data_IF_971480581041
#
_entry.id   IF_971480581041
#
_cell.length_a   1.000
_cell.length_b   1.000
_cell.length_c   1.000
_cell.angle_alpha   90.00
_cell.angle_beta   90.00
_cell.angle_gamma   90.00
#
_symmetry.space_group_name_H-M   'P 1'
#
loop_
_entity.id
_entity.type
_entity.pdbx_description
1 polymer ?
#
# COMPACT_ATOMS: atom_id res chain seq x y z
N UNK A 1 18.10 -24.33 4.25
CA UNK A 1 18.19 -22.72 5.11
C UNK A 1 19.10 -22.23 3.99
N UNK A 2 18.74 -20.87 3.46
CA UNK A 2 19.10 -19.95 3.40
C UNK A 2 20.39 -19.26 4.02
N UNK A 3 21.32 -19.26 3.34
CA UNK A 3 22.68 -18.22 3.87
C UNK A 3 22.28 -16.72 5.11
N UNK A 4 20.96 -16.32 4.82
CA UNK A 4 20.57 -15.38 5.97
C UNK A 4 19.33 -15.53 6.66
N UNK A 5 18.80 -16.66 6.65
CA UNK A 5 17.55 -17.37 7.20
C UNK A 5 17.64 -17.23 8.66
N UNK A 6 17.22 -16.58 9.78
CA UNK A 6 17.52 -15.93 10.80
C UNK A 6 18.30 -15.19 11.64
N UNK A 7 18.56 -14.64 10.68
CA UNK A 7 19.78 -13.59 10.95
C UNK A 7 19.43 -12.06 11.20
N UNK A 8 19.26 -11.36 12.60
CA UNK A 8 19.16 -9.86 12.84
C UNK A 8 20.00 -9.67 12.18
N UNK A 9 19.59 -7.64 11.88
CA UNK A 9 20.84 -6.87 11.51
C UNK A 9 22.31 -7.31 12.56
N UNK A 10 23.36 -7.29 11.35
CA UNK A 10 24.68 -6.83 12.70
C UNK A 10 24.69 -5.82 13.54
N UNK A 11 25.71 -5.62 14.29
CA UNK A 11 25.77 -4.77 14.98
C UNK A 11 26.46 -3.51 14.90
N UNK A 12 27.02 -3.37 13.04
CA UNK A 12 27.82 -2.28 12.61
C UNK A 12 26.29 -1.76 11.93
N UNK A 13 25.18 -2.21 11.40
CA UNK A 13 24.07 -1.99 10.25
C UNK A 13 23.61 -0.49 11.10
N UNK A 14 24.24 0.38 9.85
CA UNK A 14 23.72 1.62 9.80
C UNK A 14 22.19 1.52 9.57
N UNK A 15 21.18 2.22 10.56
CA UNK A 15 19.51 2.23 9.97
C UNK A 15 20.10 3.44 8.83
N UNK A 16 19.72 3.24 7.90
CA UNK A 16 19.38 4.06 6.76
C UNK A 16 18.06 4.43 6.63
N UNK A 17 18.06 6.25 7.33
CA UNK A 17 16.69 6.85 6.91
C UNK A 17 17.06 7.64 5.76
N UNK A 18 16.01 7.04 4.40
CA UNK A 18 15.64 7.40 3.56
C UNK A 18 14.73 8.93 3.31
N UNK A 19 15.19 9.82 3.06
CA UNK A 19 14.27 11.15 2.87
C UNK A 19 13.45 10.56 1.58
N UNK A 20 12.17 9.86 2.17
CA UNK A 20 11.40 9.24 0.88
C UNK A 20 10.51 10.58 0.22
N UNK A 21 10.61 11.16 0.32
CA UNK A 21 10.20 12.37 -0.96
C UNK A 21 10.85 12.55 -1.80
N UNK A 22 12.33 12.79 -1.59
CA UNK A 22 13.16 13.07 -2.95
C UNK A 22 13.90 11.83 -3.10
N UNK A 23 13.89 10.36 -2.88
CA UNK A 23 14.63 9.26 -2.83
C UNK A 23 14.11 8.63 -3.51
N UNK A 24 14.86 8.80 -4.45
CA UNK A 24 14.26 7.19 -6.26
C UNK A 24 15.58 6.19 -6.17
N UNK A 25 15.57 5.44 -5.84
CA UNK A 25 16.59 4.01 -5.79
C UNK A 25 17.05 4.01 -7.31
N UNK A 26 18.22 3.36 -7.53
CA UNK A 26 18.50 3.24 -8.96
C UNK A 26 17.23 2.05 -9.40
N UNK A 27 17.01 2.79 -10.85
CA UNK A 27 15.73 1.70 -11.42
C UNK A 27 14.91 1.43 -10.64
N UNK A 28 14.33 2.20 -9.43
CA UNK A 28 13.10 2.10 -8.77
C UNK A 28 12.02 3.16 -9.08
N UNK A 29 11.14 3.17 -8.36
CA UNK A 29 10.15 4.54 -8.43
C UNK A 29 10.05 5.21 -7.35
N UNK A 30 9.55 6.65 -7.14
CA UNK A 30 9.41 7.52 -6.36
C UNK A 30 7.95 7.37 -6.03
N UNK A 31 7.81 7.47 -4.81
CA UNK A 31 6.09 7.92 -4.03
C UNK A 31 5.25 8.33 -5.40
N UNK A 32 5.23 9.44 -6.05
CA UNK A 32 4.68 10.22 -7.14
C UNK A 32 4.28 8.95 -8.47
N UNK A 33 5.19 8.14 -8.58
CA UNK A 33 4.99 7.14 -9.90
C UNK A 33 4.92 6.10 -9.44
N UNK A 34 5.08 5.59 -8.11
CA UNK A 34 3.76 4.48 -7.13
C UNK A 34 2.42 4.63 -7.44
N UNK A 35 2.13 6.24 -6.82
CA UNK A 35 0.70 6.73 -6.83
C UNK A 35 -0.26 6.79 -8.09
N UNK A 36 0.50 7.37 -9.28
CA UNK A 36 0.30 7.51 -10.58
C UNK A 36 -0.48 5.66 -11.12
N UNK A 37 1.08 4.81 -10.98
CA UNK A 37 0.39 3.48 -11.26
C UNK A 37 -0.58 2.70 -10.13
N UNK A 38 -0.71 3.31 -9.21
CA UNK A 38 -2.34 2.89 -8.07
C UNK A 38 -3.37 3.41 -8.44
N UNK A 39 -3.58 4.60 -9.37
CA UNK A 39 -4.27 5.55 -9.86
C UNK A 39 -4.96 4.82 -10.83
N UNK A 40 -4.01 4.51 -11.94
CA UNK A 40 -4.28 3.34 -12.74
C UNK A 40 -4.79 2.51 -12.85
N UNK A 41 -4.62 1.56 -11.88
CA UNK A 41 -5.31 0.57 -11.18
C UNK A 41 -6.81 0.21 -10.59
N UNK A 42 -6.62 1.84 -9.71
CA UNK A 42 -7.74 1.58 -9.22
C UNK A 42 -9.09 2.11 -10.06
N UNK A 43 -8.78 3.01 -11.12
CA UNK A 43 -9.38 3.63 -12.19
C UNK A 43 -9.94 2.05 -13.27
N UNK A 44 -9.14 0.99 -13.77
CA UNK A 44 -9.56 0.15 -14.03
C UNK A 44 -10.68 -0.71 -13.41
N UNK A 45 -9.55 -1.04 -11.88
CA UNK A 45 -10.97 -1.97 -11.27
C UNK A 45 -12.30 -1.75 -11.19
N UNK A 46 -12.32 -0.20 -10.84
CA UNK A 46 -13.81 0.43 -10.42
C UNK A 46 -14.64 0.68 -11.82
N UNK A 47 -13.97 0.72 -12.39
CA UNK A 47 -14.85 0.22 -14.16
C UNK A 47 -15.15 -1.10 -14.77
N UNK A 48 -13.96 -2.31 -14.26
CA UNK A 48 -14.23 -3.53 -14.72
C UNK A 48 -15.16 -4.38 -14.18
N UNK A 49 -15.01 -4.14 -12.51
CA UNK A 49 -15.99 -4.66 -11.42
C UNK A 49 -16.95 -4.31 -10.84
N UNK A 50 -17.51 -3.43 -11.37
CA UNK A 50 -19.14 -3.01 -10.84
C UNK A 50 -20.04 -3.74 -9.91
N UNK A 51 -20.35 -3.95 -8.58
CA UNK A 51 -21.02 -4.57 -8.38
C UNK A 51 -20.37 -6.18 -7.41
N UNK A 52 -19.12 -5.96 -7.25
CA UNK A 52 -18.34 -7.33 -7.58
C UNK A 52 -17.50 -7.20 -6.03
N UNK A 53 -17.42 -7.95 -5.39
CA UNK A 53 -16.46 -8.13 -4.73
C UNK A 53 -15.08 -8.60 -4.89
N UNK A 54 -13.75 -8.04 -4.87
CA UNK A 54 -12.25 -8.23 -5.34
C UNK A 54 -11.39 -8.27 -4.18
N UNK A 55 -10.47 -8.83 -4.14
CA UNK A 55 -9.43 -8.99 -3.54
C UNK A 55 -8.02 -8.95 -4.21
N UNK A 56 -6.85 -8.13 -3.65
CA UNK A 56 -5.90 -8.17 -4.56
C UNK A 56 -4.84 -8.14 -3.19
N UNK A 57 -3.65 -9.18 -3.42
CA UNK A 57 -2.88 -9.33 -2.50
C UNK A 57 -1.44 -8.10 -2.81
N UNK A 58 -0.75 -7.63 -2.05
CA UNK A 58 0.33 -6.38 -2.91
C UNK A 58 1.08 -5.78 -1.33
N UNK A 59 1.93 -5.75 -1.50
CA UNK A 59 3.15 -5.09 -0.32
C UNK A 59 2.71 -4.02 0.63
N UNK A 60 2.87 -3.45 1.28
CA UNK A 60 2.76 -2.68 2.16
C UNK A 60 2.73 -1.01 1.60
N UNK A 61 3.95 -0.41 0.68
CA UNK A 61 4.18 0.68 -0.49
C UNK A 61 2.96 1.22 -1.11
N UNK A 62 2.68 -0.31 -1.77
CA UNK A 62 1.61 0.01 -3.08
C UNK A 62 0.20 0.02 -2.63
N UNK A 63 0.17 -0.72 -1.39
CA UNK A 63 -1.22 -0.49 -0.40
C UNK A 63 -1.83 0.87 0.02
N UNK A 64 -0.28 1.48 0.70
CA UNK A 64 -0.78 2.70 1.16
C UNK A 64 -0.85 3.69 -0.47
N UNK A 65 0.00 3.62 -1.60
CA UNK A 65 -0.92 4.81 -2.55
C UNK A 65 -1.74 3.40 -3.06
N UNK A 66 -2.46 2.84 -3.16
CA UNK A 66 -4.09 2.63 -3.48
C UNK A 66 -5.09 3.10 -2.85
N UNK A 67 -4.61 3.06 -1.31
CA UNK A 67 -5.94 3.80 -0.26
C UNK A 67 -5.40 5.24 -0.75
N UNK A 68 -4.44 5.99 -0.70
CA UNK A 68 -4.29 7.21 -1.91
C UNK A 68 -4.91 7.58 -2.80
N UNK A 69 -4.87 6.69 -3.62
CA UNK A 69 -5.46 6.92 -5.08
C UNK A 69 -7.09 6.60 -5.02
N UNK A 70 -7.54 5.44 -3.98
CA UNK A 70 -8.74 4.95 -3.89
C UNK A 70 -9.81 6.66 -3.04
N UNK A 71 -8.75 7.65 -2.09
CA UNK A 71 -9.31 8.77 -2.01
C UNK A 71 -9.10 10.16 -3.03
N UNK A 72 -8.52 9.99 -3.82
CA UNK A 72 -8.05 10.67 -4.68
C UNK A 72 -6.67 11.59 -4.03
N UNK A 73 -6.26 11.12 -3.08
CA UNK A 73 -5.03 12.42 -2.56
C UNK A 73 -4.18 12.49 -3.03
N UNK A 74 -3.45 13.23 -2.59
CA UNK A 74 -1.51 13.62 -3.12
C UNK A 74 -0.74 12.69 -2.10
N UNK A 75 0.38 12.51 -3.42
CA UNK A 75 1.46 11.02 -2.88
C UNK A 75 1.49 11.66 -1.44
N UNK A 76 1.50 12.79 -0.68
CA UNK A 76 2.53 13.17 0.47
C UNK A 76 1.21 12.30 1.37
N UNK A 77 0.37 11.71 1.26
CA UNK A 77 -0.54 11.51 2.31
C UNK A 77 -0.46 9.99 2.36
N UNK A 78 0.69 9.19 1.37
CA UNK A 78 0.86 8.05 1.66
C UNK A 78 1.69 7.92 2.93
N UNK A 79 2.20 8.65 3.36
CA UNK A 79 3.11 8.53 4.78
C UNK A 79 2.04 9.10 6.23
N UNK A 80 0.89 9.55 5.82
CA UNK A 80 -0.28 9.38 7.16
C UNK A 80 -0.57 7.90 7.08
N UNK A 81 -1.12 7.45 6.26
CA UNK A 81 -1.57 6.03 5.95
C UNK A 81 -0.98 4.95 7.02
N UNK A 82 -1.82 4.21 7.77
CA UNK A 82 -1.05 3.38 8.78
C UNK A 82 -0.71 2.23 8.32
N UNK A 83 0.79 1.85 8.27
CA UNK A 83 1.27 0.56 8.25
C UNK A 83 0.03 -0.81 7.97
N UNK A 84 0.90 -1.52 6.33
CA UNK A 84 -0.25 -2.24 6.57
C UNK A 84 0.26 -3.56 7.32
N UNK A 85 -0.34 -4.28 8.52
CA UNK A 85 0.70 -5.06 8.83
C UNK A 85 0.63 -6.46 8.51
N UNK A 86 1.63 -7.87 8.64
CA UNK A 86 1.77 -8.72 7.68
C UNK A 86 0.61 -9.41 7.85
N UNK A 87 -0.15 -10.13 6.36
CA UNK A 87 -1.47 -11.10 6.06
C UNK A 87 -2.66 -10.08 7.03
N UNK A 88 -2.15 -8.80 7.08
CA UNK A 88 -3.28 -7.35 7.47
C UNK A 88 -4.13 -7.29 6.17
N UNK A 89 -5.76 -7.20 6.66
CA UNK A 89 -6.77 -6.41 5.73
C UNK A 89 -7.26 -5.35 6.11
N UNK A 90 -7.66 -4.90 4.56
CA UNK A 90 -8.23 -3.26 4.60
C UNK A 90 -9.34 -3.66 3.45
N UNK A 91 -11.04 -3.25 4.19
CA UNK A 91 -11.94 -3.13 3.28
C UNK A 91 -12.22 -1.94 2.98
N UNK A 92 -12.77 -1.72 1.59
CA UNK A 92 -13.38 -0.79 1.15
C UNK A 92 -14.85 -1.26 0.63
N UNK A 93 -15.75 -0.56 0.80
CA UNK A 93 -16.66 -0.46 -0.30
C UNK A 93 -17.26 0.82 -0.77
N UNK A 94 -17.65 0.35 -2.00
CA UNK A 94 -18.01 1.44 -2.47
C UNK A 94 -19.19 1.66 -3.22
N UNK A 95 -19.92 2.85 -3.35
CA UNK A 95 -21.24 3.20 -3.34
C UNK A 95 -21.65 3.11 -4.95
N UNK A 96 -22.61 3.66 -5.80
CA UNK A 96 -22.91 3.38 -7.02
C UNK A 96 -22.48 4.66 -7.69
N UNK A 97 -22.20 5.56 -7.09
CA UNK A 97 -21.06 6.78 -7.70
C UNK A 97 -19.67 6.72 -7.47
N UNK A 98 -19.59 5.85 -7.06
CA UNK A 98 -17.39 5.36 -7.03
C UNK A 98 -17.26 5.78 -5.62
N UNK A 99 -18.11 6.48 -4.93
CA UNK A 99 -17.38 7.25 -3.79
C UNK A 99 -17.21 5.72 -2.62
N UNK A 100 -15.61 5.87 -2.09
CA UNK A 100 -15.69 4.99 -1.05
C UNK A 100 -16.13 5.01 0.39
N UNK A 101 -15.86 3.86 1.08
CA UNK A 101 -16.20 3.94 2.79
C UNK A 101 -15.30 3.00 2.97
N UNK A 102 -14.77 2.79 3.56
CA UNK A 102 -13.75 2.55 5.17
C UNK A 102 -14.46 1.99 5.87
N UNK A 103 -14.25 0.32 5.51
CA UNK A 103 -14.68 -0.68 6.77
C UNK A 103 -13.91 -1.17 7.52
N UNK A 104 -12.72 -1.51 7.46
CA UNK A 104 -11.61 -2.02 8.43
C UNK A 104 -11.06 -1.32 7.29
N UNK A 105 -9.46 -1.04 8.43
CA UNK A 105 -7.69 -0.93 7.70
C UNK A 105 -7.07 -2.05 9.26
N UNK A 106 -6.04 -2.29 7.66
CA UNK A 106 -5.10 -3.08 8.43
C UNK A 106 -5.17 -4.13 9.39
N UNK A 107 -6.42 -4.58 9.79
CA UNK A 107 -6.83 -5.97 10.39
C UNK A 107 -6.31 -6.89 10.52
N UNK A 108 -5.32 -8.00 11.25
CA UNK A 108 -4.32 -8.85 11.85
C UNK A 108 -5.52 -9.29 12.70
N UNK A 109 -7.23 -9.30 13.35
CA UNK A 109 -7.42 -10.10 14.50
C UNK A 109 -7.67 -11.70 14.39
N UNK A 110 -7.85 -11.55 13.02
CA UNK A 110 -7.72 -13.42 12.29
C UNK A 110 -6.59 -14.03 12.50
N UNK A 111 -5.48 -13.60 13.39
CA UNK A 111 -4.45 -14.11 13.35
C UNK A 111 -3.78 -14.75 14.94
N UNK A 112 -5.29 -13.93 15.48
CA UNK A 112 -4.96 -14.03 16.93
C UNK A 112 -5.38 -15.57 17.30
#
# INVERSE_FOLDING_TARGET
>A
MGEFEGQTAPPDWKEVRWKLDTFKASGGERLDEILERARCFVSKILDQFHGKTILFTAHNGIIQAIITAIFEESWEHMKTIERQGNTGITIFEFNENKKPFLKLMSCTKHLE
#
